data_IF_493837934168
#
_entry.id   IF_493837934168
#
_cell.length_a   1.000
_cell.length_b   1.000
_cell.length_c   1.000
_cell.angle_alpha   90.00
_cell.angle_beta   90.00
_cell.angle_gamma   90.00
#
_symmetry.space_group_name_H-M   'P 1'
#
loop_
_entity.id
_entity.type
_entity.pdbx_description
1 polymer ?
#
# COMPACT_ATOMS: atom_id res chain seq x y z
N UNK A 1 47.09 -21.68 0.99
CA UNK A 1 45.73 -22.01 0.48
C UNK A 1 45.26 -20.93 1.02
N UNK A 2 44.69 -19.87 0.43
CA UNK A 2 44.10 -18.60 0.70
C UNK A 2 42.53 -18.75 0.34
N UNK A 3 41.40 -18.35 1.31
CA UNK A 3 39.98 -18.95 0.82
C UNK A 3 39.78 -17.45 0.07
N UNK A 4 39.19 -17.90 -1.01
CA UNK A 4 38.81 -16.65 -2.01
C UNK A 4 37.55 -17.25 -1.37
N UNK A 5 37.03 -15.62 -0.84
CA UNK A 5 35.61 -15.51 -0.26
C UNK A 5 35.18 -14.49 -1.87
N UNK A 6 34.02 -15.06 -2.41
CA UNK A 6 33.84 -14.84 -3.59
C UNK A 6 32.44 -14.04 -2.87
N UNK A 7 32.55 -12.66 -3.41
CA UNK A 7 31.67 -11.51 -2.98
C UNK A 7 30.88 -11.63 -4.18
N UNK A 8 29.60 -12.00 -3.86
CA UNK A 8 28.73 -12.13 -4.51
C UNK A 8 27.89 -10.85 -4.49
N UNK A 9 28.88 -9.60 -5.52
CA UNK A 9 28.17 -7.85 -4.92
C UNK A 9 26.52 -8.33 -5.58
N UNK A 10 25.83 -8.31 -4.69
CA UNK A 10 24.22 -8.03 -4.93
C UNK A 10 24.47 -6.07 -4.11
N UNK A 11 24.23 -5.75 -5.22
CA UNK A 11 24.01 -4.07 -5.15
C UNK A 11 22.29 -4.12 -5.40
N UNK A 12 21.62 -4.16 -4.40
CA UNK A 12 20.54 -4.31 -3.09
C UNK A 12 20.02 -2.72 -3.58
N UNK A 13 19.79 -2.20 -4.44
CA UNK A 13 19.45 -1.10 -5.02
C UNK A 13 17.70 -0.48 -4.17
N UNK A 14 18.48 -0.18 -3.03
CA UNK A 14 17.59 -0.02 -2.18
C UNK A 14 17.50 1.76 -2.03
N UNK A 15 16.77 1.87 -3.16
CA UNK A 15 16.48 3.37 -3.41
C UNK A 15 14.90 2.89 -3.00
N UNK A 16 13.86 3.71 -1.89
CA UNK A 16 12.89 3.66 -2.17
C UNK A 16 11.85 4.42 -3.41
N UNK A 17 11.69 2.75 -3.61
CA UNK A 17 10.41 2.52 -4.78
C UNK A 17 9.47 3.49 -4.87
N UNK A 18 9.14 4.43 -3.59
CA UNK A 18 7.89 4.97 -3.70
C UNK A 18 8.51 6.37 -4.36
N UNK A 19 9.23 7.31 -4.89
CA UNK A 19 9.30 8.36 -5.33
C UNK A 19 8.87 8.27 -6.55
N UNK A 20 8.67 6.88 -7.16
CA UNK A 20 8.67 6.23 -8.50
C UNK A 20 6.84 7.20 -9.46
N UNK A 21 5.99 7.94 -8.50
CA UNK A 21 4.63 8.35 -9.06
C UNK A 21 3.97 9.44 -8.65
N UNK A 22 4.83 10.19 -8.51
CA UNK A 22 4.86 11.92 -8.52
C UNK A 22 6.07 12.85 -8.78
N UNK A 23 7.40 11.87 -8.87
CA UNK A 23 8.46 12.67 -9.13
C UNK A 23 9.12 12.73 -10.24
N UNK A 24 9.34 13.79 -11.09
CA UNK A 24 9.61 13.53 -12.44
C UNK A 24 8.73 13.41 -14.07
N UNK A 25 7.76 13.88 -13.38
CA UNK A 25 6.86 13.97 -14.73
C UNK A 25 7.59 14.94 -15.97
N UNK A 26 8.39 14.46 -16.69
CA UNK A 26 9.05 15.46 -18.10
C UNK A 26 7.67 16.17 -18.54
N UNK A 27 8.36 17.92 -18.24
CA UNK A 27 8.05 19.15 -18.88
C UNK A 27 7.82 19.10 -20.17
N UNK A 28 8.37 18.20 -20.97
CA UNK A 28 8.77 18.09 -22.75
C UNK A 28 7.32 17.19 -22.92
N UNK A 29 6.22 16.74 -22.61
CA UNK A 29 5.32 16.34 -22.81
C UNK A 29 5.49 14.71 -23.52
N UNK A 30 6.29 14.15 -23.19
CA UNK A 30 7.04 13.12 -23.64
C UNK A 30 6.30 11.96 -22.87
N UNK A 31 5.69 10.96 -23.74
CA UNK A 31 5.16 9.77 -23.11
C UNK A 31 5.90 8.80 -22.02
N UNK A 32 5.78 8.62 -20.94
CA UNK A 32 6.66 7.82 -19.86
C UNK A 32 6.11 6.83 -19.47
N UNK A 33 7.07 5.88 -19.58
CA UNK A 33 6.54 4.46 -18.73
C UNK A 33 7.64 4.19 -17.44
N UNK A 34 6.70 4.19 -16.43
CA UNK A 34 6.98 3.76 -14.92
C UNK A 34 6.66 2.14 -14.44
N UNK A 35 7.43 1.87 -13.37
CA UNK A 35 7.01 0.66 -13.15
C UNK A 35 7.98 0.19 -11.76
N UNK A 36 7.07 -1.00 -11.54
CA UNK A 36 8.08 -1.99 -10.65
C UNK A 36 7.89 -3.31 -11.04
N UNK A 37 8.58 -4.27 -10.78
CA UNK A 37 8.58 -5.82 -10.59
C UNK A 37 9.19 -6.44 -9.64
N UNK A 38 8.29 -7.16 -9.08
CA UNK A 38 9.50 -8.45 -8.45
C UNK A 38 8.93 -9.63 -8.50
N UNK A 39 9.50 -10.47 -8.95
CA UNK A 39 9.50 -11.71 -9.72
C UNK A 39 10.72 -12.88 -8.65
N UNK A 40 10.13 -13.25 -8.18
CA UNK A 40 11.10 -14.58 -7.50
C UNK A 40 10.95 -16.16 -8.21
N UNK A 41 11.63 -16.93 -7.81
CA UNK A 41 12.16 -18.43 -8.54
C UNK A 41 12.26 -19.17 -7.21
N UNK A 42 11.38 -19.67 -7.07
CA UNK A 42 11.30 -20.98 -5.42
C UNK A 42 12.18 -22.13 -5.76
N UNK A 43 13.11 -22.60 -4.85
CA UNK A 43 13.48 -23.96 -4.58
C UNK A 43 13.00 -25.41 -4.11
N UNK A 44 12.50 -26.43 -4.93
CA UNK A 44 11.95 -27.28 -4.55
C UNK A 44 11.82 -27.78 -3.25
N UNK A 45 13.50 -27.44 -2.39
CA UNK A 45 14.14 -28.61 -1.72
C UNK A 45 13.70 -28.90 -0.42
N UNK A 46 12.38 -28.41 -0.13
CA UNK A 46 11.40 -28.88 1.64
C UNK A 46 10.41 -29.18 1.71
N UNK A 47 9.30 -29.73 0.72
CA UNK A 47 8.50 -30.19 0.65
C UNK A 47 8.12 -30.81 -0.59
N UNK A 48 8.41 -30.77 -1.52
CA UNK A 48 7.82 -31.20 -3.05
C UNK A 48 6.56 -30.14 -3.58
N UNK A 49 6.59 -29.25 -2.83
CA UNK A 49 5.53 -27.99 -3.44
C UNK A 49 6.52 -26.77 -3.01
N UNK A 50 6.07 -25.48 -3.86
CA UNK A 50 6.00 -24.30 -3.57
C UNK A 50 5.56 -24.03 -2.41
N UNK A 51 6.36 -23.63 -1.40
CA UNK A 51 5.32 -22.83 -0.07
C UNK A 51 4.51 -21.62 -0.47
N UNK A 52 3.48 -21.87 -0.72
CA UNK A 52 2.25 -20.49 -0.95
C UNK A 52 2.56 -19.83 0.71
N UNK A 53 2.94 -19.86 1.42
CA UNK A 53 2.71 -19.30 2.42
C UNK A 53 4.03 -18.59 2.30
N UNK A 54 3.46 -16.72 3.20
CA UNK A 54 4.47 -16.01 3.62
C UNK A 54 5.39 -16.99 5.15
N UNK A 55 6.68 -16.91 4.89
CA UNK A 55 7.35 -17.44 6.11
C UNK A 55 7.26 -17.42 7.40
N UNK A 56 6.15 -16.09 7.51
CA UNK A 56 5.68 -15.75 8.86
C UNK A 56 4.08 -15.40 8.24
N UNK A 57 3.38 -16.07 9.08
CA UNK A 57 1.82 -15.34 9.10
C UNK A 57 1.46 -14.45 10.10
N UNK A 58 0.62 -13.61 9.66
CA UNK A 58 0.13 -12.75 11.13
C UNK A 58 -0.78 -13.45 11.66
N UNK A 59 -0.84 -13.93 13.27
CA UNK A 59 -1.56 -14.55 13.91
C UNK A 59 -2.97 -14.04 14.46
N UNK A 60 -1.99 -12.49 14.38
CA UNK A 60 -3.37 -11.63 15.35
C UNK A 60 -4.62 -10.80 14.10
N UNK A 61 -3.95 -11.07 12.82
CA UNK A 61 -4.36 -10.66 11.66
C UNK A 61 -6.24 -11.19 10.94
N UNK A 62 -7.16 -10.86 10.66
CA UNK A 62 -8.58 -11.43 10.61
C UNK A 62 -8.05 -12.27 9.29
N UNK A 63 -7.07 -12.56 8.40
CA UNK A 63 -6.82 -12.70 7.19
C UNK A 63 -5.55 -13.26 6.95
N UNK A 64 -4.90 -13.56 7.92
CA UNK A 64 -3.43 -13.87 8.42
C UNK A 64 -2.24 -13.03 7.57
N UNK A 65 -2.62 -12.38 6.58
CA UNK A 65 -1.49 -11.88 5.44
C UNK A 65 -1.12 -10.73 6.47
N UNK A 66 0.41 -10.70 6.08
CA UNK A 66 1.32 -10.08 6.91
C UNK A 66 1.36 -8.76 6.69
N UNK A 67 1.33 -7.85 5.47
CA UNK A 67 1.17 -7.01 4.49
C UNK A 67 0.98 -5.27 5.94
N UNK A 68 2.22 -5.07 6.09
CA UNK A 68 2.38 -3.91 7.18
C UNK A 68 2.96 -4.83 8.61
N UNK A 69 3.05 -5.64 8.77
CA UNK A 69 3.96 -6.77 9.90
C UNK A 69 5.02 -7.62 10.18
N UNK A 70 5.13 -8.31 8.80
CA UNK A 70 6.74 -8.65 9.03
C UNK A 70 7.50 -8.08 7.59
N UNK A 71 8.99 -8.16 7.18
CA UNK A 71 9.77 -7.98 6.88
C UNK A 71 9.33 -8.55 5.59
N UNK A 72 9.65 -7.98 4.12
CA UNK A 72 9.64 -8.33 2.87
C UNK A 72 10.34 -9.03 2.42
N UNK A 73 11.68 -9.10 2.61
CA UNK A 73 12.84 -9.74 2.16
C UNK A 73 12.99 -11.33 1.96
N UNK A 74 12.72 -11.97 0.91
CA UNK A 74 12.46 -13.30 0.84
C UNK A 74 11.10 -13.95 1.64
N UNK A 75 10.37 -12.90 1.78
CA UNK A 75 9.09 -13.34 2.50
C UNK A 75 7.67 -13.27 2.05
N UNK A 76 7.70 -12.28 0.86
CA UNK A 76 6.44 -11.84 0.04
C UNK A 76 5.47 -13.93 -0.34
N UNK A 77 4.14 -13.40 -0.59
CA UNK A 77 3.19 -13.80 -0.90
C UNK A 77 3.65 -14.49 -2.44
N UNK A 78 2.62 -15.44 -2.53
CA UNK A 78 2.54 -15.41 -4.42
C UNK A 78 1.53 -14.61 -4.76
N UNK A 79 0.74 -13.99 -4.46
CA UNK A 79 -0.20 -13.32 -5.07
C UNK A 79 0.07 -11.77 -4.62
N UNK A 80 1.80 -11.60 -3.86
CA UNK A 80 2.46 -10.57 -4.00
C UNK A 80 3.48 -10.56 -4.84
N UNK A 81 3.57 -11.27 -5.52
CA UNK A 81 4.32 -11.48 -6.60
C UNK A 81 3.73 -10.74 -7.77
N UNK A 82 4.20 -9.42 -7.83
CA UNK A 82 3.34 -8.57 -8.60
C UNK A 82 4.08 -7.62 -9.74
N UNK A 83 3.69 -7.63 -10.88
CA UNK A 83 4.74 -6.13 -11.66
C UNK A 83 3.66 -5.28 -12.01
N UNK A 84 3.90 -3.93 -11.56
CA UNK A 84 3.27 -2.78 -12.09
C UNK A 84 3.75 -2.08 -13.47
N UNK A 85 3.06 -1.57 -14.36
CA UNK A 85 3.53 -1.03 -15.61
C UNK A 85 2.84 0.54 -15.77
N UNK A 86 3.46 1.72 -15.14
CA UNK A 86 2.84 2.98 -15.39
C UNK A 86 2.63 3.30 -16.47
N UNK A 87 1.61 4.10 -17.66
CA UNK A 87 1.85 5.10 -18.09
C UNK A 87 1.66 6.65 -17.88
N UNK A 88 2.21 7.30 -17.88
CA UNK A 88 2.05 8.98 -17.41
C UNK A 88 2.19 9.79 -18.84
N UNK A 89 1.36 10.43 -18.85
CA UNK A 89 2.27 11.92 -20.27
C UNK A 89 1.10 12.94 -19.43
N UNK A 90 2.31 13.94 -19.46
CA UNK A 90 1.89 15.32 -18.97
C UNK A 90 1.90 16.63 -19.84
N UNK A 91 0.68 17.80 -19.99
CA UNK A 91 0.71 18.57 -20.83
C UNK A 91 1.00 19.59 -20.31
N UNK A 92 1.29 20.73 -20.96
CA UNK A 92 1.55 22.04 -21.08
C UNK A 92 1.26 22.64 -21.10
N UNK A 93 0.95 24.28 -20.54
CA UNK A 93 0.46 25.47 -21.88
C UNK A 93 -0.70 25.52 -22.43
N UNK A 94 -2.08 24.62 -21.73
CA UNK A 94 -3.18 24.37 -21.82
C UNK A 94 -3.73 25.57 -22.95
N UNK A 95 -5.00 26.05 -21.73
CA UNK A 95 -5.55 27.40 -21.92
C UNK A 95 -4.78 28.70 -21.55
N UNK A 96 -4.03 28.03 -20.68
CA UNK A 96 -2.89 29.71 -20.53
C UNK A 96 -1.56 28.64 -20.11
N UNK A 97 -0.48 29.28 -19.83
CA UNK A 97 0.98 29.17 -19.97
C UNK A 97 1.41 28.08 -18.73
N UNK A 98 0.61 28.64 -17.46
CA UNK A 98 0.56 27.96 -16.32
C UNK A 98 -0.05 26.76 -15.84
N UNK A 99 -0.49 26.17 -16.82
CA UNK A 99 -1.99 25.23 -16.97
C UNK A 99 -1.69 24.07 -17.32
N UNK A 100 -1.04 22.78 -16.69
CA UNK A 100 -0.89 22.04 -17.04
C UNK A 100 -2.11 20.43 -16.63
N UNK A 101 -1.89 19.38 -17.52
CA UNK A 101 -3.03 18.11 -17.28
C UNK A 101 -1.98 16.61 -17.42
N UNK A 102 -2.22 16.04 -16.61
CA UNK A 102 -1.63 14.66 -16.93
C UNK A 102 -2.52 13.46 -16.72
N UNK A 103 -1.95 12.38 -17.42
CA UNK A 103 -2.98 11.51 -17.23
C UNK A 103 -2.16 10.71 -16.68
N UNK A 104 -2.36 9.11 -15.50
CA UNK A 104 -1.70 7.98 -15.36
C UNK A 104 -2.53 7.03 -15.45
N UNK A 105 -2.28 5.80 -16.40
CA UNK A 105 -2.53 4.89 -16.03
C UNK A 105 -1.46 3.97 -15.73
N UNK A 106 -1.98 3.02 -14.74
CA UNK A 106 -1.76 1.67 -13.89
C UNK A 106 -2.06 0.56 -13.98
N UNK A 107 -1.60 -0.63 -14.15
CA UNK A 107 -1.94 -1.99 -14.99
C UNK A 107 -0.68 -2.50 -13.72
N UNK A 108 -1.78 -3.55 -12.89
CA UNK A 108 -0.70 -4.69 -11.95
C UNK A 108 -1.02 -6.38 -12.71
N UNK A 109 0.49 -6.97 -12.68
CA UNK A 109 -0.10 -8.50 -13.09
C UNK A 109 0.68 -9.34 -11.98
N UNK A 110 -0.36 -10.29 -11.45
CA UNK A 110 -0.20 -10.71 -10.17
C UNK A 110 0.37 -12.41 -10.64
N UNK A 111 1.29 -12.80 -9.68
CA UNK A 111 1.53 -14.30 -9.81
C UNK A 111 0.69 -15.63 -10.13
N UNK A 112 -0.66 -14.91 -10.09
CA UNK A 112 -1.85 -16.22 -10.49
C UNK A 112 -2.21 -15.73 -12.20
N UNK A 113 -1.53 -15.08 -12.89
CA UNK A 113 -1.75 -14.21 -13.96
C UNK A 113 -2.90 -13.57 -13.98
N UNK A 114 -3.66 -13.12 -13.45
CA UNK A 114 -4.71 -12.24 -12.90
C UNK A 114 -3.77 -10.24 -13.33
N UNK A 115 -4.74 -9.88 -13.65
CA UNK A 115 -4.20 -8.35 -14.20
C UNK A 115 -5.55 -7.41 -13.93
N UNK A 116 -4.62 -6.56 -13.07
CA UNK A 116 -6.08 -5.11 -12.80
C UNK A 116 -5.33 -3.98 -13.24
N UNK A 117 -6.76 -3.55 -13.76
CA UNK A 117 -5.99 -1.48 -13.27
C UNK A 117 -6.09 -0.99 -11.69
N UNK A 118 -4.67 -0.94 -11.40
CA UNK A 118 -4.42 -0.92 -9.98
C UNK A 118 -4.62 1.11 -10.24
N UNK A 119 -4.06 1.73 -10.97
CA UNK A 119 -4.52 3.43 -11.19
C UNK A 119 -5.06 3.67 -12.55
N UNK A 120 -5.75 5.02 -12.29
CA UNK A 120 -6.71 5.39 -14.11
C UNK A 120 -6.92 6.81 -13.39
N UNK A 121 -6.19 7.79 -13.28
CA UNK A 121 -6.66 9.48 -13.05
C UNK A 121 -6.33 9.89 -13.74
N UNK A 122 -6.58 11.01 -13.80
CA UNK A 122 -6.38 12.58 -14.36
C UNK A 122 -6.10 13.54 -13.66
N UNK A 123 -4.99 14.33 -13.65
CA UNK A 123 -4.76 15.59 -12.45
C UNK A 123 -4.83 17.19 -13.43
N UNK A 124 -5.14 18.34 -12.90
CA UNK A 124 -4.99 19.12 -13.40
C UNK A 124 -4.65 20.44 -12.51
N UNK A 125 -3.39 20.92 -12.85
CA UNK A 125 -3.29 22.21 -12.16
C UNK A 125 -2.71 23.56 -12.95
N UNK A 126 -2.25 24.21 -12.21
CA UNK A 126 -1.95 26.09 -12.89
C UNK A 126 -3.33 26.42 -13.12
N UNK A 127 -4.38 25.94 -12.18
CA UNK A 127 -5.59 27.01 -12.29
C UNK A 127 -5.28 28.55 -11.40
N UNK A 128 -5.80 29.31 -12.21
CA UNK A 128 -6.08 30.83 -11.70
C UNK A 128 -6.54 30.83 -10.23
N UNK A 129 -7.79 30.00 -9.53
CA UNK A 129 -8.22 30.10 -8.56
C UNK A 129 -7.76 29.33 -7.22
N UNK A 130 -6.48 28.18 -7.81
CA UNK A 130 -6.06 27.50 -6.84
C UNK A 130 -4.66 27.87 -6.53
N UNK A 131 -4.14 27.67 -5.09
CA UNK A 131 -2.74 28.35 -4.98
C UNK A 131 -1.75 27.21 -5.65
N UNK A 132 -0.36 28.33 -5.62
CA UNK A 132 1.01 27.92 -6.80
C UNK A 132 0.88 26.17 -6.41
N UNK A 133 1.30 25.54 -6.89
CA UNK A 133 1.65 24.14 -6.89
C UNK A 133 0.53 23.31 -6.51
N UNK A 134 -0.65 23.52 -6.83
CA UNK A 134 -2.18 22.96 -6.48
C UNK A 134 -2.48 22.47 -7.64
N UNK A 135 -3.22 20.99 -7.11
CA UNK A 135 -4.23 20.41 -8.49
C UNK A 135 -5.46 20.02 -7.83
N UNK A 136 -6.09 19.36 -8.67
CA UNK A 136 -7.18 18.47 -8.70
C UNK A 136 -6.69 17.56 -9.40
N UNK A 137 -7.17 16.32 -8.83
CA UNK A 137 -7.63 15.35 -9.64
C UNK A 137 -8.76 14.21 -9.57
N UNK A 138 -8.96 13.31 -10.67
CA UNK A 138 -10.29 12.54 -10.34
C UNK A 138 -9.90 11.14 -11.18
N UNK A 139 -10.40 10.06 -10.70
CA UNK A 139 -10.14 8.67 -11.33
C UNK A 139 -10.18 8.00 -10.22
N UNK A 140 -9.35 6.76 -10.65
CA UNK A 140 -8.75 5.85 -9.60
C UNK A 140 -7.29 6.04 -9.18
N UNK A 141 -7.07 6.00 -7.82
CA UNK A 141 -5.83 6.65 -7.58
C UNK A 141 -5.51 6.49 -5.68
N UNK A 142 -4.42 5.67 -5.67
CA UNK A 142 -3.89 5.49 -4.37
C UNK A 142 -2.53 6.32 -4.04
N UNK A 143 -2.98 6.72 -2.79
CA UNK A 143 -1.97 7.81 -2.11
C UNK A 143 -0.68 7.54 -0.97
N UNK A 144 -0.15 6.53 -1.33
CA UNK A 144 0.21 5.52 -0.31
C UNK A 144 1.79 6.22 -0.03
N UNK A 145 2.34 7.65 -0.27
CA UNK A 145 3.57 8.05 0.35
C UNK A 145 3.25 8.76 1.73
N UNK A 146 2.22 8.87 2.52
CA UNK A 146 2.21 9.66 3.95
C UNK A 146 2.46 8.10 4.66
N UNK A 147 2.42 6.64 4.31
CA UNK A 147 2.46 5.88 6.14
C UNK A 147 3.80 4.76 5.62
N UNK A 148 3.99 4.69 4.21
CA UNK A 148 4.80 3.63 3.73
C UNK A 148 6.01 3.44 3.90
N UNK A 149 6.08 2.13 4.65
CA UNK A 149 7.23 1.46 5.19
C UNK A 149 7.92 0.33 4.31
N UNK A 150 8.95 0.47 3.48
CA UNK A 150 9.06 0.17 2.15
C UNK A 150 9.02 -1.42 3.20
N UNK A 151 10.14 -1.87 4.27
CA UNK A 151 10.28 -3.02 4.51
C UNK A 151 9.25 -3.93 5.07
N UNK A 152 8.11 -3.21 5.22
CA UNK A 152 6.77 -3.61 5.69
C UNK A 152 5.63 -3.83 4.74
N UNK A 153 5.96 -3.12 3.47
CA UNK A 153 4.80 -3.06 2.12
C UNK A 153 3.69 -1.94 2.78
N UNK A 154 3.53 -1.36 3.98
CA UNK A 154 2.57 -0.07 4.53
C UNK A 154 1.64 0.32 2.87
N UNK A 155 0.80 0.59 2.87
CA UNK A 155 -0.29 1.48 2.23
C UNK A 155 -1.20 2.28 3.17
N UNK A 156 -1.86 3.40 2.71
CA UNK A 156 -2.93 4.12 3.25
C UNK A 156 -3.82 4.44 3.06
N UNK A 157 -4.24 5.30 1.86
CA UNK A 157 -5.25 5.28 1.28
C UNK A 157 -5.05 4.82 0.14
N UNK A 158 -5.97 4.28 -0.58
CA UNK A 158 -6.77 3.76 -1.68
C UNK A 158 -7.98 4.25 -1.73
N UNK A 159 -8.15 4.73 -3.54
CA UNK A 159 -9.45 5.08 -3.94
C UNK A 159 -10.00 4.34 -5.39
N UNK A 160 -10.41 3.99 -5.46
CA UNK A 160 -11.07 3.15 -6.61
C UNK A 160 -11.94 4.23 -7.61
N UNK A 161 -12.83 5.44 -7.08
CA UNK A 161 -13.21 6.52 -8.09
C UNK A 161 -13.69 7.51 -6.87
N UNK A 162 -12.77 8.20 -7.08
CA UNK A 162 -12.97 9.79 -6.91
C UNK A 162 -12.37 10.72 -7.11
N UNK A 163 -12.66 11.63 -6.61
CA UNK A 163 -11.59 13.43 -6.87
C UNK A 163 -11.10 13.46 -5.82
N UNK A 164 -9.89 14.66 -6.01
CA UNK A 164 -9.52 14.98 -4.70
C UNK A 164 -8.98 16.79 -5.43
N UNK A 165 -8.33 17.38 -4.13
CA UNK A 165 -7.08 18.31 -4.11
C UNK A 165 -6.06 17.99 -3.30
N UNK A 166 -4.39 18.63 -3.83
CA UNK A 166 -3.70 18.50 -3.62
C UNK A 166 -2.73 19.05 -3.38
N UNK A 167 -2.36 20.07 -2.27
CA UNK A 167 -1.34 20.84 -2.44
C UNK A 167 -0.14 20.87 -1.46
N UNK A 168 0.66 21.88 -1.60
CA UNK A 168 1.50 21.76 -0.45
C UNK A 168 1.81 21.55 0.43
N UNK A 169 0.48 22.16 1.35
CA UNK A 169 0.19 21.75 2.94
C UNK A 169 -1.17 21.48 3.06
N UNK A 170 -2.11 20.98 2.28
CA UNK A 170 -3.24 20.51 2.53
C UNK A 170 -3.66 19.31 0.91
N UNK A 171 -4.28 18.30 0.93
CA UNK A 171 -4.92 17.56 0.49
C UNK A 171 -6.54 17.21 0.99
N UNK A 172 -7.48 17.34 0.12
CA UNK A 172 -8.80 16.56 0.30
C UNK A 172 -8.84 15.31 -0.81
N UNK A 173 -9.61 14.52 -0.25
CA UNK A 173 -9.93 13.27 -1.35
C UNK A 173 -11.04 13.08 -0.66
N UNK A 174 -11.96 12.32 -2.20
CA UNK A 174 -13.19 11.91 -1.56
C UNK A 174 -13.39 10.80 -2.32
N UNK A 175 -14.01 9.47 -2.08
CA UNK A 175 -14.10 9.09 -3.59
C UNK A 175 -15.01 7.51 -2.55
N UNK A 176 -14.81 6.30 -3.80
CA UNK A 176 -15.05 5.17 -2.87
C UNK A 176 -14.23 3.95 -3.54
N UNK A 177 -14.56 3.18 -2.40
CA UNK A 177 -13.73 1.16 -2.97
C UNK A 177 -14.81 0.56 -3.04
N UNK A 178 -14.20 0.36 -4.29
CA UNK A 178 -15.32 -1.12 -4.77
C UNK A 178 -15.60 -2.30 -3.59
N UNK A 179 -16.44 -3.38 -3.98
CA UNK A 179 -16.47 -4.37 -2.94
C UNK A 179 -15.50 -5.53 -3.84
N UNK A 180 -14.78 -6.48 -3.05
CA UNK A 180 -13.95 -6.91 -3.19
C UNK A 180 -14.28 -8.69 -3.12
N UNK A 181 -14.75 -9.26 -3.66
CA UNK A 181 -15.07 -10.68 -3.61
C UNK A 181 -14.34 -11.72 -3.87
N UNK A 182 -13.41 -12.54 -2.87
CA UNK A 182 -13.00 -13.84 -2.94
C UNK A 182 -13.27 -14.73 -3.15
N UNK A 183 -14.68 -14.98 -2.05
CA UNK A 183 -15.60 -16.47 -2.18
C UNK A 183 -16.46 -16.29 -1.39
N UNK A 184 -17.98 -16.62 -1.50
CA UNK A 184 -18.71 -16.50 -0.26
C UNK A 184 -18.39 -17.52 0.64
N UNK A 185 -17.40 -18.73 0.24
CA UNK A 185 -17.05 -19.53 0.88
C UNK A 185 -15.77 -19.12 1.95
N UNK A 186 -15.15 -18.09 1.73
CA UNK A 186 -13.78 -17.36 2.36
C UNK A 186 -14.53 -15.95 2.94
N UNK A 187 -15.41 -16.05 4.11
CA UNK A 187 -15.84 -14.62 4.25
C UNK A 187 -14.50 -13.59 5.00
N UNK A 188 -13.65 -14.55 5.27
CA UNK A 188 -12.46 -13.68 5.41
C UNK A 188 -12.31 -12.85 4.83
N UNK A 189 -11.64 -13.36 3.37
CA UNK A 189 -11.49 -12.36 2.42
C UNK A 189 -12.33 -11.53 1.85
N UNK A 190 -13.46 -10.85 2.20
CA UNK A 190 -14.50 -10.02 1.77
C UNK A 190 -14.48 -8.81 2.47
N UNK A 191 -14.54 -7.99 1.48
CA UNK A 191 -14.22 -6.21 1.94
C UNK A 191 -15.45 -5.94 1.12
N UNK A 192 -16.26 -5.15 1.62
CA UNK A 192 -17.30 -4.34 1.37
C UNK A 192 -16.87 -3.19 0.75
N UNK A 193 -17.54 -2.29 -0.17
CA UNK A 193 -17.36 -0.98 -0.96
C UNK A 193 -18.22 -0.30 0.36
N UNK A 194 -17.19 0.95 0.13
CA UNK A 194 -17.42 2.23 0.90
C UNK A 194 -16.68 3.76 0.49
N UNK A 195 -17.30 4.69 1.18
CA UNK A 195 -17.01 6.06 0.72
C UNK A 195 -15.94 6.33 1.68
N UNK A 196 -15.14 7.11 1.24
CA UNK A 196 -13.75 7.77 1.60
C UNK A 196 -13.87 9.13 1.79
N UNK A 197 -13.80 9.62 2.85
CA UNK A 197 -13.42 11.32 3.12
C UNK A 197 -11.36 11.19 3.34
N UNK A 198 -11.10 11.85 3.14
CA UNK A 198 -9.34 11.73 3.71
C UNK A 198 -8.91 13.27 3.82
N UNK A 199 -7.80 13.42 4.09
CA UNK A 199 -6.97 14.89 4.76
C UNK A 199 -5.65 14.51 4.98
N UNK A 200 -5.27 15.45 4.54
CA UNK A 200 -3.79 15.54 5.18
C UNK A 200 -3.65 17.32 5.00
N UNK A 201 -2.62 17.69 6.47
CA UNK A 201 -1.87 18.81 6.20
C UNK A 201 -0.52 18.87 6.62
N UNK A 202 0.20 19.68 6.32
CA UNK A 202 1.79 19.23 5.97
C UNK A 202 2.04 20.82 6.71
N UNK A 203 2.85 20.77 7.85
CA UNK A 203 3.62 21.65 8.24
C UNK A 203 5.08 21.60 8.92
N UNK A 204 5.98 22.26 7.64
CA UNK A 204 7.60 21.70 7.99
C UNK A 204 7.67 20.56 7.66
N UNK A 205 8.05 19.80 8.53
CA UNK A 205 8.85 18.59 8.87
C UNK A 205 7.45 17.61 8.62
N UNK A 206 6.19 17.88 9.26
CA UNK A 206 5.15 17.32 10.08
C UNK A 206 4.40 17.31 8.81
N UNK A 207 3.19 15.80 8.93
CA UNK A 207 2.34 15.97 8.22
C UNK A 207 0.95 15.08 9.04
N UNK A 208 -0.07 15.58 9.36
CA UNK A 208 -1.38 15.11 10.18
C UNK A 208 -2.31 14.59 8.95
N UNK A 209 -2.11 13.30 9.43
CA UNK A 209 -4.02 13.24 8.29
C UNK A 209 -5.11 12.53 9.25
N UNK A 210 -6.06 12.78 8.18
CA UNK A 210 -7.65 12.04 8.97
C UNK A 210 -7.88 10.94 7.91
N UNK A 211 -8.68 10.32 7.91
CA UNK A 211 -9.42 9.21 7.06
C UNK A 211 -10.58 8.25 7.70
N UNK A 212 -11.87 9.27 7.19
CA UNK A 212 -13.25 8.15 7.58
C UNK A 212 -13.59 7.70 6.57
N UNK A 213 -14.31 6.41 6.76
CA UNK A 213 -14.47 5.56 6.16
C UNK A 213 -16.14 5.00 6.76
N UNK A 214 -17.23 5.11 5.57
CA UNK A 214 -18.24 4.84 5.71
C UNK A 214 -18.90 3.38 4.97
N UNK A 215 -18.84 2.36 5.13
CA UNK A 215 -19.57 1.04 4.27
C UNK A 215 -21.02 1.24 3.94
N UNK A 216 -20.99 0.97 2.62
CA UNK A 216 -22.02 1.94 1.61
C UNK A 216 -22.82 -0.58 1.50
N UNK A 217 -21.92 -1.19 1.78
CA UNK A 217 -22.37 -2.55 1.48
C UNK A 217 -22.72 -2.76 2.73
N UNK A 218 -22.99 -4.37 2.99
CA UNK A 218 -23.34 -4.70 4.47
C UNK A 218 -23.26 -6.41 3.91
N UNK A 219 -22.26 -6.81 3.57
CA UNK A 219 -22.01 -8.44 2.88
C UNK A 219 -22.32 -9.09 3.95
N UNK A 220 -22.55 -9.26 4.77
CA UNK A 220 -22.50 -9.98 6.17
C UNK A 220 -24.13 -10.11 6.65
N UNK A 221 -24.41 -9.37 6.86
CA UNK A 221 -25.57 -8.83 7.01
C UNK A 221 -25.49 -8.17 8.45
N UNK A 222 -24.20 -8.15 8.78
CA UNK A 222 -23.76 -7.57 10.26
C UNK A 222 -24.06 -5.88 10.85
N UNK A 223 -24.70 -4.98 9.45
CA UNK A 223 -25.05 -4.04 9.22
C UNK A 223 -23.58 -3.17 9.03
N UNK A 224 -24.10 -1.73 8.05
CA UNK A 224 -23.34 -0.83 7.81
C UNK A 224 -22.03 0.14 9.07
N UNK A 225 -21.17 -0.31 8.54
CA UNK A 225 -20.20 0.41 10.23
C UNK A 225 -19.65 1.84 9.42
N UNK A 226 -18.87 2.24 10.67
CA UNK A 226 -18.06 3.14 10.08
C UNK A 226 -16.86 3.71 10.85
N UNK A 227 -15.96 3.88 10.44
CA UNK A 227 -14.45 4.23 10.74
C UNK A 227 -13.57 5.69 10.80
N UNK A 228 -12.55 5.75 11.86
CA UNK A 228 -12.22 6.72 11.47
C UNK A 228 -10.45 6.66 11.77
N UNK A 229 -9.51 7.14 11.33
CA UNK A 229 -8.13 7.33 11.50
C UNK A 229 -8.01 8.39 11.94
N UNK A 230 -6.54 8.14 12.17
CA UNK A 230 -5.50 9.61 12.25
C UNK A 230 -4.27 9.30 12.47
N UNK A 231 -3.66 10.31 11.37
CA UNK A 231 -2.01 9.76 11.41
C UNK A 231 -1.19 10.79 11.37
N UNK A 232 0.05 10.94 12.23
CA UNK A 232 1.20 11.81 12.32
C UNK A 232 2.16 11.42 11.76
N UNK A 233 2.80 12.09 11.17
CA UNK A 233 4.41 11.62 10.12
C UNK A 233 5.02 12.80 10.34
N UNK A 234 6.43 12.77 10.93
CA UNK A 234 7.24 13.02 11.26
C UNK A 234 8.54 13.07 10.55
N UNK A 235 9.24 14.05 9.36
CA UNK A 235 10.37 13.62 8.60
C UNK A 235 11.50 14.41 9.26
N UNK A 236 12.90 13.50 9.42
CA UNK A 236 14.41 14.40 9.50
C UNK A 236 14.83 13.91 8.86
N UNK A 237 15.85 15.32 8.45
CA UNK A 237 16.80 15.12 7.47
C UNK A 237 18.09 14.77 7.91
N UNK A 238 17.94 13.43 8.96
CA UNK A 238 18.72 12.89 9.68
C UNK A 238 18.59 11.82 9.94
N UNK A 239 19.33 10.42 10.38
CA UNK A 239 18.93 9.58 10.98
C UNK A 239 18.82 9.83 12.70
N UNK A 240 17.74 10.19 12.86
CA UNK A 240 17.16 10.34 14.50
C UNK A 240 17.78 11.32 15.03
N UNK A 241 18.50 12.86 14.55
CA UNK A 241 19.06 13.96 14.49
C UNK A 241 20.52 13.91 15.07
N UNK A 242 21.45 12.01 14.98
CA UNK A 242 22.65 11.50 15.20
C UNK A 242 23.73 11.29 14.32
N UNK A 243 22.63 10.64 13.25
CA UNK A 243 23.59 10.68 12.09
C UNK A 243 23.41 11.49 10.81
N UNK A 244 24.16 10.72 10.15
CA UNK A 244 24.05 11.60 8.06
C UNK A 244 22.47 10.21 7.68
N UNK A 245 22.08 10.59 6.99
CA UNK A 245 20.47 10.14 7.05
C UNK A 245 19.24 10.63 6.65
N UNK A 246 18.11 9.84 6.50
CA UNK A 246 17.31 10.45 6.94
C UNK A 246 16.26 9.26 7.93
N UNK A 247 14.93 9.98 8.74
CA UNK A 247 14.48 8.97 9.54
C UNK A 247 12.99 9.54 9.86
N UNK A 248 12.15 8.28 9.33
CA UNK A 248 10.49 8.73 9.69
C UNK A 248 10.22 8.29 10.89
N UNK A 249 9.30 8.91 11.70
CA UNK A 249 8.69 8.48 13.04
C UNK A 249 7.18 8.96 12.46
N UNK A 250 6.18 7.88 12.78
CA UNK A 250 4.79 7.88 12.43
C UNK A 250 4.08 7.09 13.49
N UNK A 251 2.65 7.89 13.62
CA UNK A 251 2.15 7.36 14.27
C UNK A 251 0.53 7.44 13.86
N UNK A 252 0.00 5.95 14.20
CA UNK A 252 -1.74 5.94 13.41
C UNK A 252 -2.52 5.69 14.94
N UNK A 253 -3.25 6.02 14.40
CA UNK A 253 -4.46 5.95 15.39
C UNK A 253 -5.93 5.28 14.62
N UNK A 254 -6.41 4.10 15.13
CA UNK A 254 -7.86 3.69 14.55
C UNK A 254 -8.95 3.18 14.55
N UNK A 255 -10.03 3.69 14.77
CA UNK A 255 -11.28 3.13 15.37
C UNK A 255 -12.81 2.16 14.48
N UNK A 256 -13.00 1.43 14.15
CA UNK A 256 -14.11 0.52 13.77
C UNK A 256 -13.41 -0.15 12.47
N UNK A 257 -14.42 -0.50 11.03
CA UNK A 257 -13.67 -1.43 10.49
C UNK A 257 -12.35 -0.86 9.66
N UNK A 258 -11.77 0.16 9.72
CA UNK A 258 -10.41 0.26 9.63
C UNK A 258 -9.05 -0.29 10.89
N UNK A 259 -9.48 -0.40 11.80
CA UNK A 259 -8.61 -0.51 12.96
C UNK A 259 -7.95 -1.63 12.71
N UNK A 260 -8.31 -2.71 12.61
CA UNK A 260 -7.17 -3.99 11.88
C UNK A 260 -6.00 -3.79 11.01
N UNK A 261 -6.10 -2.62 10.07
CA UNK A 261 -5.04 -2.53 9.23
C UNK A 261 -4.60 -1.29 9.33
N UNK A 262 -5.16 0.01 9.48
CA UNK A 262 -5.08 0.97 9.97
C UNK A 262 -4.64 1.59 8.42
N UNK A 263 -5.62 1.40 7.39
CA UNK A 263 -5.25 1.45 5.84
C UNK A 263 -6.71 1.54 5.41
N UNK A 264 -6.94 2.34 4.17
CA UNK A 264 -8.23 1.91 3.40
C UNK A 264 -7.95 0.47 2.66
N UNK A 265 -7.17 0.87 1.78
CA UNK A 265 -6.80 -0.58 0.74
C UNK A 265 -6.83 -2.33 1.04
N UNK A 266 -7.26 -1.86 2.22
CA UNK A 266 -7.93 -3.21 3.03
C UNK A 266 -8.88 -2.72 4.56
N UNK A 267 -10.01 -3.71 4.50
CA UNK A 267 -10.63 -3.72 5.31
C UNK A 267 -11.70 -4.61 5.22
N UNK A 268 -11.39 -5.68 6.04
CA UNK A 268 -12.34 -7.23 6.40
C UNK A 268 -13.87 -6.90 6.95
N UNK A 269 -14.06 -7.38 5.85
CA UNK A 269 -15.89 -7.75 6.98
C UNK A 269 -15.96 -8.22 8.29
N UNK A 270 -14.85 -8.65 9.27
CA UNK A 270 -14.83 -9.89 10.28
C UNK A 270 -14.44 -8.23 11.30
N UNK A 271 -14.39 -7.07 10.82
CA UNK A 271 -14.11 -5.97 11.75
C UNK A 271 -15.20 -5.27 12.49
N UNK A 272 -15.12 -4.93 13.12
CA UNK A 272 -16.49 -4.45 14.21
C UNK A 272 -16.08 -3.16 14.75
N UNK A 273 -17.42 -2.05 15.25
CA UNK A 273 -17.34 -0.67 15.45
C UNK A 273 -16.75 -0.44 16.62
N UNK A 274 -16.30 -1.44 17.47
CA UNK A 274 -15.95 -1.21 18.61
C UNK A 274 -14.50 -1.55 18.73
N UNK A 275 -13.57 -1.96 17.57
CA UNK A 275 -12.65 -2.40 17.02
C UNK A 275 -11.88 -1.05 17.05
N UNK A 276 -10.59 -1.00 17.84
CA UNK A 276 -8.92 0.20 18.08
C UNK A 276 -8.01 -0.78 17.57
N UNK A 277 -6.94 0.46 16.96
CA UNK A 277 -5.59 0.31 16.89
C UNK A 277 -4.91 1.45 17.24
N UNK A 278 -3.58 0.92 17.76
CA UNK A 278 -2.77 2.29 17.51
C UNK A 278 -1.21 1.74 16.87
N UNK A 279 -0.69 2.14 16.23
CA UNK A 279 0.29 1.79 15.36
C UNK A 279 1.77 3.22 15.60
N UNK A 280 2.81 2.60 16.18
CA UNK A 280 3.96 3.47 15.93
C UNK A 280 5.11 2.64 15.35
N UNK A 281 5.79 3.63 14.41
CA UNK A 281 6.63 2.94 13.14
C UNK A 281 7.26 4.34 13.01
N UNK A 282 8.85 3.24 12.59
CA UNK A 282 9.94 4.99 12.51
C UNK A 282 11.03 3.95 11.66
N UNK A 283 11.14 4.65 10.35
CA UNK A 283 12.33 4.11 9.27
C UNK A 283 13.07 4.78 8.86
N UNK A 284 14.04 4.90 8.25
CA UNK A 284 14.92 5.18 7.94
C UNK A 284 16.03 5.02 6.89
N UNK A 285 17.23 5.44 6.71
CA UNK A 285 18.51 5.22 6.72
C UNK A 285 19.83 5.38 6.87
N UNK A 286 20.92 4.88 7.05
CA UNK A 286 21.98 5.58 7.34
C UNK A 286 22.61 5.41 6.80
N UNK A 287 23.38 6.23 6.11
CA UNK A 287 24.45 6.11 4.91
C UNK A 287 26.05 7.10 5.54
N UNK A 288 26.49 6.45 6.72
CA UNK A 288 27.57 6.78 7.31
C UNK A 288 28.90 5.92 6.74
N UNK A 289 28.50 4.17 6.34
CA UNK A 289 29.84 3.88 5.64
C UNK A 289 29.70 4.03 4.20
N UNK A 290 31.15 3.83 3.51
CA UNK A 290 31.07 4.23 2.10
C UNK A 290 30.44 3.17 1.30
N UNK A 291 30.49 1.60 2.20
CA UNK A 291 30.38 0.95 1.04
C UNK A 291 28.85 -0.18 2.21
N UNK A 292 28.65 0.63 2.73
CA UNK A 292 27.28 -0.43 3.60
C UNK A 292 25.89 1.24 3.98
N UNK A 293 24.78 1.02 3.33
CA UNK A 293 23.56 1.25 3.45
C UNK A 293 23.09 0.65 4.32
N UNK A 294 22.90 1.22 6.13
CA UNK A 294 21.84 0.01 6.97
C UNK A 294 20.23 0.65 6.94
N UNK A 295 19.34 0.14 6.81
CA UNK A 295 18.07 0.70 6.57
C UNK A 295 16.67 0.10 7.69
N UNK A 296 16.87 0.79 8.58
CA UNK A 296 16.50 0.03 9.98
C UNK A 296 14.49 0.54 9.98
N UNK A 297 13.79 -0.47 9.89
CA UNK A 297 12.63 -0.17 10.40
C UNK A 297 12.27 -1.17 11.85
N UNK A 298 11.21 0.06 12.20
CA UNK A 298 10.32 -0.74 13.68
C UNK A 298 9.17 -0.26 13.50
N UNK A 299 8.16 -1.07 13.89
CA UNK A 299 6.74 -0.97 13.57
C UNK A 299 6.33 -1.79 15.55
N UNK A 300 5.69 -0.87 16.00
CA UNK A 300 5.21 -1.50 16.75
C UNK A 300 3.49 -1.18 17.45
N UNK A 301 2.57 -2.46 17.45
CA UNK A 301 1.37 -2.39 16.56
C UNK A 301 0.11 -2.80 18.13
N UNK A 302 -0.88 -1.78 18.56
CA UNK A 302 -1.59 -2.84 19.87
C UNK A 302 -2.96 -2.52 19.19
N UNK A 303 -3.57 -3.42 18.86
CA UNK A 303 -5.15 -3.63 18.54
C UNK A 303 -5.87 -4.32 19.21
N UNK A 304 -6.67 -3.29 19.94
CA UNK A 304 -7.77 -4.23 20.92
C UNK A 304 -9.02 -4.19 19.81
N UNK A 305 -9.69 -5.33 20.02
CA UNK A 305 -10.60 -5.85 19.06
C UNK A 305 -11.79 -6.13 20.28
N UNK A 306 -12.73 -5.74 19.35
CA UNK A 306 -14.26 -6.59 19.71
C UNK A 306 -14.35 -7.76 19.80
N UNK A 307 -15.27 -8.40 20.65
CA UNK A 307 -15.16 -9.77 20.11
C UNK A 307 -16.93 -9.84 20.89
N UNK A 308 -17.96 -9.17 19.41
CA UNK A 308 -19.50 -9.68 20.10
C UNK A 308 -19.80 -10.97 19.03
N UNK A 309 -18.59 -10.96 17.83
CA UNK A 309 -18.88 -12.04 16.86
C UNK A 309 -17.80 -13.30 16.61
N UNK A 310 -18.51 -14.39 16.68
CA UNK A 310 -17.48 -15.06 16.23
C UNK A 310 -16.67 -15.24 14.76
N UNK A 311 -15.19 -15.15 15.40
CA UNK A 311 -14.12 -14.71 14.11
C UNK A 311 -13.81 -15.82 13.43
N UNK A 312 -13.38 -15.87 12.19
CA UNK A 312 -12.50 -17.26 11.89
C UNK A 312 -11.25 -16.44 11.74
N UNK A 313 -10.26 -17.21 11.80
CA UNK A 313 -8.98 -17.09 12.06
C UNK A 313 -8.42 -18.03 10.94
N UNK A 314 -9.03 -19.00 10.86
CA UNK A 314 -8.45 -20.47 10.35
C UNK A 314 -8.38 -20.60 8.36
N UNK A 315 -7.87 -20.01 7.80
CA UNK A 315 -7.78 -20.49 6.60
C UNK A 315 -7.57 -22.43 6.21
N UNK A 316 -8.25 -22.77 5.84
CA UNK A 316 -8.00 -24.00 5.19
C UNK A 316 -7.32 -24.34 4.44
N UNK A 317 -6.19 -24.91 4.61
CA UNK A 317 -5.07 -26.25 3.47
C UNK A 317 -6.14 -26.29 2.04
N UNK A 318 -7.04 -26.38 2.31
CA UNK A 318 -7.75 -27.30 1.53
C UNK A 318 -8.44 -25.78 0.26
N UNK A 319 -8.35 -24.82 0.23
CA UNK A 319 -8.69 -23.84 -0.30
C UNK A 319 -7.65 -23.38 -1.56
N UNK A 320 -6.43 -23.45 -1.81
CA UNK A 320 -5.48 -23.26 -2.20
C UNK A 320 -4.99 -23.82 -2.68
N UNK A 321 -5.79 -25.44 -3.06
CA UNK A 321 -5.04 -26.35 -4.03
C UNK A 321 -5.99 -25.61 -5.59
N UNK A 322 -5.14 -25.01 -6.21
CA UNK A 322 -5.06 -24.45 -7.38
C UNK A 322 -5.17 -26.23 -8.35
N UNK A 323 -6.14 -26.40 -9.02
CA UNK A 323 -6.36 -27.35 -9.76
C UNK A 323 -7.48 -28.06 -9.20
N UNK A 324 -9.06 -28.32 -9.80
CA UNK A 324 -9.29 -29.16 -10.09
C UNK A 324 -8.85 -30.02 -10.65
N UNK A 325 -8.75 -31.09 -9.88
CA UNK A 325 -8.52 -32.47 -10.61
C UNK A 325 -9.56 -32.95 -11.09
N UNK A 326 -9.56 -32.98 -12.61
CA UNK A 326 -9.86 -33.68 -13.99
C UNK A 326 -9.11 -33.47 -14.85
N UNK A 327 -7.62 -34.52 -13.79
CA UNK A 327 -7.12 -35.34 -14.89
C UNK A 327 -7.25 -36.10 -15.74
N UNK A 328 -8.20 -35.45 -17.17
CA UNK A 328 -8.99 -36.37 -18.25
C UNK A 328 -7.26 -36.12 -19.02
N UNK A 329 -6.26 -36.82 -19.22
CA UNK A 329 -5.34 -37.27 -20.25
C UNK A 329 -5.63 -38.96 -20.39
N UNK A 330 -6.46 -39.53 -21.24
CA UNK A 330 -6.38 -41.05 -21.88
C UNK A 330 -4.47 -41.00 -21.74
N UNK A 331 -4.78 -42.41 -21.69
CA UNK A 331 -3.65 -43.27 -22.72
C UNK A 331 -3.15 -43.00 -23.32
#
# INVERSE_FOLDING_TARGET
MNPRIIISGVISCFLPATLCHAANLSDDGSFQLNGYGMVAGDFQSELNRPKNMSLHTDPTGPNQDPRGKMGDLGNSFWHDYWTSLAITKKWQGLASPEQWADYTYEMVGYGDKTVETAQNYGRFGGLSFLPEGANIWAGRRYLDQRINIFAYNTKEVHIDSGLGYNSKNFDLNVGTDQIDWSSDTAPQAIEGSRRIVDMAYRIDQTELGMTYVKEIDDPLGTGKQKAISFSAKYSMPSFWGVAKGQSTVKLQYGKGVIAPYLNTSRITVLSEEGDCSMRFSTDGNLTLFDDFAVSPAFIYEYTKREKTADRTTFIPDTGYSGGGHDLWFRK
#
